data_IF_853047386039
#
_entry.id   IF_853047386039
#
_cell.length_a   1.000
_cell.length_b   1.000
_cell.length_c   1.000
_cell.angle_alpha   90.00
_cell.angle_beta   90.00
_cell.angle_gamma   90.00
#
_symmetry.space_group_name_H-M   'P 1'
#
loop_
_entity.id
_entity.type
_entity.pdbx_description
1 polymer ?
#
# COMPACT_ATOMS: atom_id res chain seq x y z
N UNK A 1 25.46 0.26 -8.97
CA UNK A 1 25.45 1.08 -8.96
C UNK A 1 24.32 1.74 -7.94
N UNK A 2 23.99 1.93 -6.99
CA UNK A 2 22.25 2.40 -6.83
C UNK A 2 22.03 3.60 -7.87
N UNK A 3 21.16 3.88 -8.45
CA UNK A 3 20.56 5.52 -8.54
C UNK A 3 20.66 5.90 -7.62
N UNK A 4 21.37 7.18 -7.67
CA UNK A 4 21.58 8.66 -6.86
C UNK A 4 20.08 9.25 -6.88
N UNK A 5 19.21 9.32 -6.02
CA UNK A 5 18.37 10.16 -5.97
C UNK A 5 18.34 11.31 -5.73
N UNK A 6 18.12 12.16 -6.75
CA UNK A 6 18.11 13.68 -6.38
C UNK A 6 18.24 13.99 -5.42
N UNK A 7 19.01 14.87 -4.84
CA UNK A 7 19.00 15.71 -3.24
C UNK A 7 17.53 16.19 -3.14
N UNK A 8 16.94 16.37 -2.28
CA UNK A 8 16.01 17.29 -2.39
C UNK A 8 16.04 18.51 -2.15
N UNK A 9 15.47 19.33 -3.92
CA UNK A 9 16.12 20.43 -4.03
C UNK A 9 15.16 21.60 -2.52
N UNK A 10 16.29 22.19 -2.06
CA UNK A 10 15.54 22.55 -0.80
C UNK A 10 14.88 24.31 -1.38
N UNK A 11 13.69 24.14 -1.49
CA UNK A 11 12.80 25.21 -1.88
C UNK A 11 12.48 26.13 -0.44
N UNK A 12 13.53 27.36 -0.73
CA UNK A 12 13.46 28.54 0.05
C UNK A 12 12.60 29.52 -0.15
N UNK A 13 11.55 29.32 -0.17
CA UNK A 13 10.09 30.42 -0.62
C UNK A 13 8.46 29.76 -1.06
N UNK A 14 7.60 30.45 -1.33
CA UNK A 14 6.17 29.88 -1.47
C UNK A 14 6.50 28.44 -2.52
N UNK A 15 5.53 27.85 -2.45
CA UNK A 15 4.72 26.81 -3.14
C UNK A 15 5.34 27.08 -4.71
N UNK A 16 6.09 26.45 -5.52
CA UNK A 16 5.56 26.57 -6.90
C UNK A 16 4.10 26.20 -7.27
N UNK A 17 3.69 27.00 -8.59
CA UNK A 17 2.58 26.95 -8.86
C UNK A 17 2.19 25.33 -9.15
N UNK A 18 0.93 24.86 -9.14
CA UNK A 18 0.40 23.57 -9.10
C UNK A 18 0.92 22.65 -10.65
N UNK A 19 0.97 23.60 -11.88
CA UNK A 19 1.02 23.54 -13.21
C UNK A 19 2.69 22.74 -13.03
N UNK A 20 3.14 23.94 -12.38
CA UNK A 20 4.98 23.84 -12.34
C UNK A 20 5.09 22.44 -11.55
N UNK A 21 4.36 22.37 -10.72
CA UNK A 21 4.55 20.58 -9.85
C UNK A 21 4.25 19.43 -10.67
N UNK A 22 3.36 20.01 -11.53
CA UNK A 22 2.32 19.06 -11.93
C UNK A 22 3.32 18.96 -13.39
N UNK A 23 4.36 19.34 -13.84
CA UNK A 23 5.53 19.49 -14.80
C UNK A 23 6.26 18.17 -14.06
N UNK A 24 7.12 18.72 -13.22
CA UNK A 24 8.12 18.15 -12.22
C UNK A 24 8.27 16.54 -11.80
N UNK A 25 7.53 16.35 -11.46
CA UNK A 25 6.98 14.91 -11.26
C UNK A 25 6.38 13.98 -12.22
N UNK A 26 7.11 12.86 -12.15
CA UNK A 26 7.21 11.30 -13.39
C UNK A 26 6.94 10.52 -12.40
N UNK A 27 6.30 9.68 -13.24
CA UNK A 27 6.31 8.14 -12.12
C UNK A 27 7.28 7.89 -11.59
N UNK A 28 7.60 7.19 -10.42
CA UNK A 28 8.91 6.70 -10.09
C UNK A 28 9.67 7.86 -9.25
N UNK A 29 9.49 9.26 -9.44
CA UNK A 29 10.41 10.28 -9.25
C UNK A 29 9.18 11.28 -8.77
N UNK A 30 9.89 11.30 -7.49
CA UNK A 30 8.52 12.19 -6.27
C UNK A 30 9.35 14.13 -6.40
N UNK A 31 8.87 15.20 -6.41
CA UNK A 31 9.34 16.13 -5.74
C UNK A 31 8.99 16.42 -4.20
N UNK A 32 9.74 17.04 -3.71
CA UNK A 32 10.15 17.22 -2.33
C UNK A 32 10.15 18.64 -1.94
N UNK A 33 9.08 19.34 -1.50
CA UNK A 33 9.13 20.69 -0.87
C UNK A 33 9.71 20.90 0.77
N UNK A 34 10.44 21.61 0.87
CA UNK A 34 10.60 20.95 2.52
C UNK A 34 10.45 22.37 2.84
N UNK A 35 9.67 21.98 4.15
CA UNK A 35 9.18 24.01 5.28
C UNK A 35 10.57 24.36 5.61
N UNK A 36 10.16 25.45 6.34
CA UNK A 36 11.42 26.02 6.96
C UNK A 36 11.27 24.97 9.00
N UNK A 37 12.25 24.54 9.30
CA UNK A 37 11.95 23.81 10.51
C UNK A 37 11.20 24.46 11.67
N UNK A 38 11.13 25.98 11.53
CA UNK A 38 9.80 26.69 12.31
C UNK A 38 9.25 26.91 11.91
N UNK A 39 8.20 26.02 10.74
CA UNK A 39 7.11 26.02 10.01
C UNK A 39 5.78 25.61 10.93
N UNK A 40 4.72 26.07 11.24
CA UNK A 40 3.71 25.53 11.83
C UNK A 40 2.96 24.18 11.47
N UNK A 41 2.69 23.09 12.17
CA UNK A 41 2.03 22.24 11.04
C UNK A 41 1.04 22.45 10.51
N UNK A 42 0.27 23.30 11.28
CA UNK A 42 -1.32 23.79 10.66
C UNK A 42 -0.78 24.80 8.80
N UNK A 43 0.63 25.73 8.81
CA UNK A 43 0.91 25.94 7.60
C UNK A 43 0.98 25.16 6.36
N UNK A 44 2.06 23.94 6.93
CA UNK A 44 2.16 23.01 6.21
C UNK A 44 0.95 22.15 5.84
N UNK A 45 -0.45 21.77 6.46
CA UNK A 45 -1.42 21.31 5.97
C UNK A 45 -2.47 22.23 4.67
N UNK A 46 -2.32 23.49 5.16
CA UNK A 46 -3.13 24.31 4.50
C UNK A 46 -2.13 24.43 3.08
N UNK A 47 -0.77 24.67 3.11
CA UNK A 47 -0.10 24.40 1.94
C UNK A 47 -0.45 22.94 0.67
N UNK A 48 -0.49 21.84 1.47
CA UNK A 48 -0.60 20.48 1.35
C UNK A 48 -2.41 20.62 0.51
N UNK A 49 -3.34 21.20 1.28
CA UNK A 49 -5.06 21.42 0.85
C UNK A 49 -4.46 22.21 -0.67
N UNK A 50 -4.17 23.41 -0.74
CA UNK A 50 -4.10 24.52 -1.58
C UNK A 50 -3.18 23.81 -3.01
N UNK A 51 -2.29 22.57 -2.16
CA UNK A 51 -1.45 22.20 -3.76
C UNK A 51 -2.80 21.32 -4.36
N UNK A 52 -3.17 20.47 -3.56
CA UNK A 52 -4.22 19.35 -3.67
C UNK A 52 -5.26 19.99 -4.67
N UNK A 53 -6.10 20.76 -4.55
CA UNK A 53 -7.08 21.90 -5.28
C UNK A 53 -6.64 22.53 -6.56
N UNK A 54 -5.19 22.29 -6.88
CA UNK A 54 -4.51 22.83 -8.09
C UNK A 54 -3.85 21.58 -9.36
N UNK A 55 -3.57 20.31 -8.79
CA UNK A 55 -3.26 19.80 -8.88
C UNK A 55 -3.83 18.05 -9.67
N UNK A 56 -3.49 17.83 -10.94
CA UNK A 56 -4.17 16.52 -11.56
C UNK A 56 -4.64 15.45 -10.72
N UNK A 57 -5.78 14.59 -10.75
CA UNK A 57 -6.41 13.56 -9.87
C UNK A 57 -5.07 12.32 -9.89
N UNK A 58 -4.05 12.24 -10.36
CA UNK A 58 -3.21 11.35 -10.49
C UNK A 58 -2.09 11.99 -9.46
N UNK A 59 -1.87 12.59 -9.16
CA UNK A 59 -1.23 13.51 -7.93
C UNK A 59 -1.37 13.05 -6.79
N UNK A 60 -0.19 12.42 -6.04
CA UNK A 60 -0.54 12.29 -4.70
C UNK A 60 -0.01 13.62 -3.75
N UNK A 61 -0.24 14.27 -2.73
CA UNK A 61 0.26 15.11 -2.27
C UNK A 61 0.56 14.56 -0.58
N UNK A 62 1.13 14.17 0.04
CA UNK A 62 1.71 13.53 1.40
C UNK A 62 2.58 14.69 2.11
N UNK A 63 1.74 15.35 3.28
CA UNK A 63 2.43 15.99 4.05
C UNK A 63 3.10 14.92 5.40
N UNK A 64 4.40 15.29 5.35
CA UNK A 64 5.86 15.02 6.33
C UNK A 64 5.65 15.95 7.25
N UNK A 65 5.77 15.52 8.65
CA UNK A 65 6.01 16.17 9.72
C UNK A 65 7.58 16.81 10.01
N UNK A 66 8.02 15.41 9.53
CA UNK A 66 9.33 15.76 9.96
C UNK A 66 9.78 14.59 10.89
N UNK A 67 10.49 13.95 10.67
CA UNK A 67 11.35 12.89 12.02
C UNK A 67 12.72 13.71 12.40
N UNK A 68 13.10 13.20 14.09
CA UNK A 68 14.25 13.31 14.15
C UNK A 68 14.61 15.15 14.16
N UNK A 69 15.82 15.30 15.06
CA UNK A 69 16.25 16.52 15.35
C UNK A 69 16.98 17.03 13.68
N UNK A 70 16.73 17.22 12.47
CA UNK A 70 16.95 17.51 11.51
C UNK A 70 16.65 17.69 10.39
N UNK A 71 14.94 16.72 10.70
CA UNK A 71 14.14 16.77 9.03
C UNK A 71 13.06 17.72 9.11
N UNK A 72 13.47 19.17 8.41
CA UNK A 72 11.86 19.79 8.55
C UNK A 72 11.22 19.48 7.91
N UNK A 73 9.67 19.36 8.25
CA UNK A 73 7.88 19.35 7.73
C UNK A 73 8.53 19.69 6.38
N UNK A 74 8.02 19.02 5.40
CA UNK A 74 8.16 18.57 3.84
C UNK A 74 6.89 18.02 3.12
N UNK A 75 6.09 18.72 2.18
CA UNK A 75 5.34 18.30 1.05
C UNK A 75 6.37 17.57 -0.12
N UNK A 76 5.46 15.90 -0.04
CA UNK A 76 6.09 14.96 -0.97
C UNK A 76 4.85 14.99 -2.10
N UNK A 77 5.34 15.39 -3.09
CA UNK A 77 4.16 14.97 -4.41
C UNK A 77 5.02 13.66 -5.12
N UNK A 78 3.95 13.33 -5.38
CA UNK A 78 3.91 11.78 -6.37
C UNK A 78 2.88 11.35 -7.65
N UNK A 79 3.35 10.93 -8.22
CA UNK A 79 2.69 10.55 -9.45
C UNK A 79 2.20 9.17 -9.49
N UNK A 80 0.58 9.32 -9.06
CA UNK A 80 0.38 7.64 -9.10
C UNK A 80 -0.09 7.32 -10.28
N UNK A 81 -0.42 5.59 -10.79
CA UNK A 81 -1.06 5.19 -11.81
C UNK A 81 -2.22 6.46 -12.31
N UNK A 82 -2.40 6.34 -13.64
CA UNK A 82 -3.65 6.98 -14.40
C UNK A 82 -4.64 6.04 -14.39
N UNK A 83 -5.79 6.70 -15.16
CA UNK A 83 -7.09 5.93 -15.63
C UNK A 83 -6.52 4.65 -17.10
N UNK A 84 -5.60 5.27 -17.80
CA UNK A 84 -5.54 4.76 -18.89
C UNK A 84 -4.62 3.68 -18.73
N UNK A 85 -3.70 3.34 -17.23
CA UNK A 85 -2.56 2.54 -16.49
C UNK A 85 -3.35 1.48 -16.21
N UNK A 86 -4.35 2.15 -15.92
CA UNK A 86 -5.14 1.24 -14.89
C UNK A 86 -6.28 0.26 -15.61
N UNK A 87 -7.12 0.91 -16.81
CA UNK A 87 -7.36 0.74 -17.93
C UNK A 87 -6.67 -1.24 -18.15
N UNK A 88 -5.50 -0.61 -18.67
CA UNK A 88 -4.49 -1.97 -19.30
C UNK A 88 -4.29 -3.09 -18.55
N UNK A 89 -4.15 -2.82 -17.21
CA UNK A 89 -4.37 -3.57 -16.03
C UNK A 89 -5.42 -4.27 -15.11
N UNK A 90 -6.76 -3.71 -15.33
CA UNK A 90 -7.71 -3.77 -15.18
C UNK A 90 -7.70 -5.57 -14.82
N UNK A 91 -7.74 -6.39 -15.59
CA UNK A 91 -8.15 -7.72 -15.88
C UNK A 91 -7.00 -8.79 -14.79
N UNK A 92 -6.18 -7.98 -15.04
CA UNK A 92 -4.74 -8.66 -14.44
C UNK A 92 -5.04 -8.57 -12.72
N UNK A 93 -5.65 -7.16 -12.48
CA UNK A 93 -5.78 -6.82 -11.26
C UNK A 93 -6.78 -7.79 -10.61
N UNK A 94 -8.54 -7.93 -11.34
CA UNK A 94 -8.87 -9.01 -11.08
C UNK A 94 -8.94 -9.90 -10.92
N UNK A 95 -7.70 -10.64 -11.53
CA UNK A 95 -7.45 -12.17 -11.67
C UNK A 95 -6.30 -12.55 -9.92
N UNK A 96 -5.90 -11.52 -9.82
CA UNK A 96 -5.03 -11.08 -8.61
C UNK A 96 -5.98 -11.31 -7.28
N UNK A 97 -6.80 -10.00 -7.44
CA UNK A 97 -7.62 -9.98 -6.57
C UNK A 97 -8.68 -11.15 -5.67
N UNK A 98 -8.82 -12.04 -7.08
CA UNK A 98 -9.96 -13.39 -7.01
C UNK A 98 -9.00 -14.24 -6.62
N UNK A 99 -7.49 -13.96 -7.11
CA UNK A 99 -6.78 -15.55 -6.18
C UNK A 99 -6.65 -15.08 -5.27
N UNK A 100 -6.26 -13.88 -4.42
CA UNK A 100 -6.01 -14.07 -2.91
C UNK A 100 -7.22 -13.98 -2.36
N UNK A 101 -8.60 -13.79 -2.80
CA UNK A 101 -9.56 -13.95 -1.79
C UNK A 101 -10.01 -15.13 -1.64
N UNK A 102 -9.75 -16.02 -2.64
CA UNK A 102 -9.79 -17.26 -2.84
C UNK A 102 -8.96 -18.38 -1.54
N UNK A 103 -7.49 -17.82 -2.01
CA UNK A 103 -6.52 -18.35 -0.71
C UNK A 103 -7.23 -17.76 0.71
N UNK A 104 -7.75 -16.35 0.94
CA UNK A 104 -7.51 -15.95 2.16
C UNK A 104 -9.14 -16.96 2.66
N UNK A 105 -10.06 -16.72 1.84
CA UNK A 105 -11.32 -17.68 2.16
C UNK A 105 -10.71 -19.37 2.72
N UNK A 106 -9.77 -19.93 2.26
CA UNK A 106 -8.96 -21.37 2.14
C UNK A 106 -8.24 -21.24 3.45
N UNK A 107 -8.12 -20.08 4.27
CA UNK A 107 -7.28 -20.39 5.32
C UNK A 107 -7.64 -19.88 6.40
N UNK A 108 -8.64 -18.65 6.25
CA UNK A 108 -9.98 -18.51 7.45
C UNK A 108 -10.65 -19.45 7.80
N UNK A 109 -10.85 -20.39 7.15
CA UNK A 109 -11.91 -21.54 7.31
C UNK A 109 -11.02 -22.52 8.28
N UNK A 110 -10.41 -22.89 8.34
CA UNK A 110 -9.59 -23.57 9.36
C UNK A 110 -9.58 -22.74 10.58
N UNK A 111 -8.52 -21.87 10.40
CA UNK A 111 -8.24 -20.79 11.06
C UNK A 111 -9.73 -20.68 12.22
N UNK A 112 -10.45 -19.99 11.78
CA UNK A 112 -11.71 -20.17 12.07
C UNK A 112 -12.16 -21.33 13.13
N UNK A 113 -11.90 -22.48 12.35
CA UNK A 113 -12.64 -23.97 13.41
C UNK A 113 -11.39 -24.11 14.37
N UNK A 114 -10.49 -24.15 14.37
CA UNK A 114 -8.76 -24.87 15.12
C UNK A 114 -8.40 -23.60 15.68
N UNK A 115 -8.34 -22.66 15.66
CA UNK A 115 -7.50 -21.62 16.01
C UNK A 115 -7.87 -20.56 17.16
N UNK A 116 -8.80 -19.84 15.90
CA UNK A 116 -10.04 -18.40 16.66
C UNK A 116 -10.61 -18.85 18.11
N UNK A 117 -10.87 -20.14 18.61
CA UNK A 117 -11.39 -20.30 19.85
C UNK A 117 -11.07 -20.88 20.55
N UNK A 118 -9.69 -21.09 20.47
CA UNK A 118 -8.46 -21.58 21.52
C UNK A 118 -7.94 -20.36 21.70
N UNK A 119 -7.57 -19.57 21.09
CA UNK A 119 -7.23 -17.91 20.81
C UNK A 119 -7.95 -17.00 21.83
N UNK A 120 -9.53 -17.02 21.38
CA UNK A 120 -9.78 -16.24 22.52
C UNK A 120 -10.21 -16.33 24.03
N UNK A 121 -9.91 -17.95 24.22
CA UNK A 121 -10.02 -18.51 25.39
C UNK A 121 -8.46 -18.66 26.10
N UNK A 122 -7.34 -18.22 25.66
CA UNK A 122 -5.92 -17.62 26.11
C UNK A 122 -5.56 -19.20 25.86
N UNK A 123 -5.95 -20.05 25.33
CA UNK A 123 -5.58 -21.39 25.24
C UNK A 123 -4.72 -22.06 24.13
N UNK A 124 -3.60 -22.79 24.15
CA UNK A 124 -3.02 -23.74 23.39
C UNK A 124 -3.77 -23.92 22.18
N UNK A 125 -3.09 -23.49 21.22
CA UNK A 125 -3.55 -23.55 19.69
C UNK A 125 -2.39 -23.89 18.59
N UNK A 126 -2.33 -24.43 17.17
CA UNK A 126 -1.63 -25.07 16.62
C UNK A 126 -0.41 -23.87 16.16
N UNK A 127 0.56 -23.46 15.78
CA UNK A 127 1.41 -22.15 15.06
C UNK A 127 1.06 -22.38 13.62
N UNK A 128 0.20 -23.62 12.85
CA UNK A 128 0.60 -24.33 11.89
C UNK A 128 -0.74 -24.85 11.15
N UNK A 129 -0.81 -24.70 10.12
CA UNK A 129 -1.82 -25.10 9.66
C UNK A 129 -2.09 -25.70 8.26
N UNK A 130 -2.57 -26.88 8.20
CA UNK A 130 -2.64 -27.65 6.71
C UNK A 130 -3.56 -27.52 6.08
N UNK A 131 -3.35 -26.72 4.58
CA UNK A 131 -4.07 -26.28 3.59
C UNK A 131 -3.72 -26.63 2.34
N UNK A 132 -4.48 -27.33 1.53
CA UNK A 132 -4.08 -28.24 0.30
C UNK A 132 -2.91 -28.48 0.08
N UNK A 133 -2.46 -29.29 1.15
CA UNK A 133 -1.26 -30.01 0.79
C UNK A 133 -0.24 -29.12 1.28
N UNK A 134 -0.15 -28.15 1.72
CA UNK A 134 1.22 -27.09 2.35
C UNK A 134 0.72 -27.03 3.82
N UNK A 135 1.67 -26.64 4.52
CA UNK A 135 1.83 -26.08 6.07
C UNK A 135 1.58 -24.89 5.99
N UNK A 136 1.07 -24.41 6.76
CA UNK A 136 1.53 -22.36 6.62
C UNK A 136 1.47 -22.18 8.41
N UNK A 137 2.42 -21.13 8.15
CA UNK A 137 2.56 -20.58 10.01
C UNK A 137 1.84 -19.44 9.92
N UNK A 138 1.17 -19.18 11.20
CA UNK A 138 0.39 -18.09 12.02
C UNK A 138 1.05 -16.93 12.49
N UNK A 139 0.52 -15.72 12.07
CA UNK A 139 1.62 -14.75 13.00
C UNK A 139 0.07 -14.18 13.19
N UNK A 140 -0.82 -14.09 14.45
CA UNK A 140 -1.58 -13.33 14.66
C UNK A 140 -1.93 -11.98 15.45
N UNK A 141 -2.45 -10.96 14.69
CA UNK A 141 -2.02 -10.02 14.83
C UNK A 141 -3.23 -8.70 15.16
N UNK A 142 -3.86 -8.65 15.73
CA UNK A 142 -5.92 -8.12 15.55
C UNK A 142 -6.63 -8.77 15.09
N UNK A 143 -7.18 -8.30 14.16
CA UNK A 143 -8.00 -9.02 13.37
C UNK A 143 -7.46 -9.40 12.05
N UNK A 144 -6.43 -9.50 12.13
CA UNK A 144 -5.56 -10.27 10.81
C UNK A 144 -4.92 -11.34 11.16
N UNK A 145 -4.47 -12.41 10.42
CA UNK A 145 -4.06 -13.13 10.29
C UNK A 145 -2.68 -13.28 9.11
N UNK A 146 -1.48 -13.51 9.38
CA UNK A 146 -0.60 -13.71 8.56
C UNK A 146 0.03 -14.93 8.62
N UNK A 147 -0.58 -15.77 7.32
CA UNK A 147 -0.12 -16.95 6.97
C UNK A 147 0.83 -16.73 5.83
N UNK A 148 2.42 -17.62 6.01
CA UNK A 148 2.96 -18.28 5.34
C UNK A 148 3.45 -19.37 4.91
N UNK A 149 2.97 -19.67 4.15
CA UNK A 149 3.20 -20.93 3.32
C UNK A 149 5.20 -21.90 3.36
N UNK A 150 5.17 -22.67 4.23
CA UNK A 150 6.68 -22.90 4.86
C UNK A 150 7.46 -23.50 3.24
N UNK A 151 6.56 -23.88 2.45
CA UNK A 151 7.26 -24.66 1.29
C UNK A 151 7.20 -23.82 0.06
N UNK A 152 5.67 -22.90 -0.22
CA UNK A 152 5.76 -21.91 -0.95
C UNK A 152 6.60 -20.74 -0.77
N UNK A 153 6.77 -20.30 0.13
CA UNK A 153 7.13 -19.36 0.45
C UNK A 153 6.46 -17.70 0.45
N UNK A 154 4.88 -18.18 -0.25
CA UNK A 154 3.81 -17.47 -0.07
C UNK A 154 3.42 -16.54 1.29
N UNK A 155 3.58 -15.60 1.05
CA UNK A 155 2.50 -14.64 2.39
C UNK A 155 1.64 -14.22 2.20
N UNK A 156 0.47 -14.18 2.72
CA UNK A 156 -0.92 -13.72 2.66
C UNK A 156 -1.55 -13.55 4.18
N UNK A 157 -1.54 -12.11 4.10
CA UNK A 157 -2.20 -11.43 5.51
C UNK A 157 -3.95 -10.98 4.91
N UNK A 158 -5.01 -11.68 6.08
CA UNK A 158 -6.23 -12.31 6.16
C UNK A 158 -6.86 -11.00 6.66
N UNK A 159 -7.86 -10.84 6.79
CA UNK A 159 -9.01 -10.71 7.73
C UNK A 159 -9.90 -11.59 8.11
N UNK A 160 -9.78 -12.29 9.15
CA UNK A 160 -9.79 -13.79 9.64
C UNK A 160 -11.77 -13.43 9.39
N UNK A 161 -12.16 -12.49 9.79
CA UNK A 161 -13.36 -12.41 9.69
C UNK A 161 -14.22 -11.93 8.28
N UNK A 162 -13.69 -11.37 8.14
CA UNK A 162 -13.89 -10.64 6.50
C UNK A 162 -13.16 -11.09 5.82
N UNK A 163 -12.90 -12.42 5.01
CA UNK A 163 -11.95 -12.75 4.17
C UNK A 163 -11.93 -12.21 2.46
N UNK A 164 -13.08 -11.34 1.89
CA UNK A 164 -13.05 -10.87 0.64
C UNK A 164 -12.46 -9.26 0.83
N UNK A 165 -12.73 -8.79 2.52
CA UNK A 165 -11.43 -8.08 2.23
C UNK A 165 -10.31 -7.43 2.21
N UNK A 166 -9.97 -6.46 1.36
CA UNK A 166 -9.03 -6.35 1.08
C UNK A 166 -7.95 -5.04 1.08
N UNK A 167 -7.11 -5.33 2.10
CA UNK A 167 -6.16 -4.19 2.00
C UNK A 167 -5.05 -4.25 1.38
N UNK A 168 -4.61 -2.85 0.29
CA UNK A 168 -3.80 -2.30 -0.70
C UNK A 168 -2.48 -3.12 -0.13
N UNK A 169 -1.50 -3.02 0.99
CA UNK A 169 -0.65 -3.51 1.52
C UNK A 169 -0.50 -5.04 1.69
N UNK A 170 -1.49 -5.65 1.90
CA UNK A 170 -1.46 -7.05 2.05
C UNK A 170 -1.46 -7.74 0.49
N UNK A 171 -2.78 -7.43 -0.34
CA UNK A 171 -2.31 -7.67 -1.63
C UNK A 171 -1.23 -7.18 -2.50
N UNK A 172 -0.35 -6.57 -1.91
CA UNK A 172 0.80 -6.01 -2.79
C UNK A 172 1.76 -6.99 -2.45
N UNK A 173 1.98 -7.19 -1.31
CA UNK A 173 2.71 -8.07 0.05
C UNK A 173 2.42 -9.69 -0.70
N UNK A 174 1.35 -9.94 -0.82
CA UNK A 174 1.09 -11.22 -2.09
C UNK A 174 1.51 -11.66 -3.37
N UNK A 175 0.92 -10.61 -4.23
CA UNK A 175 1.55 -10.63 -5.32
C UNK A 175 3.13 -10.25 -5.40
N UNK A 176 4.05 -9.71 -4.25
CA UNK A 176 5.42 -10.19 -4.44
C UNK A 176 5.78 -11.24 -4.10
N UNK A 177 5.08 -11.82 -3.20
CA UNK A 177 5.54 -13.02 -2.22
C UNK A 177 5.42 -14.39 -3.39
N UNK A 178 4.57 -14.30 -4.17
CA UNK A 178 4.05 -15.22 -5.08
C UNK A 178 4.73 -15.36 -6.23
N UNK A 179 5.59 -14.10 -6.54
CA UNK A 179 5.92 -13.57 -7.80
C UNK A 179 4.92 -14.02 -9.25
N UNK A 180 3.92 -13.82 -9.00
CA UNK A 180 2.44 -13.80 -9.74
C UNK A 180 2.06 -12.05 -9.99
N UNK A 181 1.37 -11.90 -11.48
CA UNK A 181 1.01 -10.93 -11.53
C UNK A 181 2.26 -9.54 -11.69
N UNK A 182 3.56 -9.97 -12.58
CA UNK A 182 4.44 -8.86 -12.39
C UNK A 182 4.44 -7.60 -12.77
N UNK A 183 3.19 -7.29 -13.86
CA UNK A 183 2.66 -6.42 -14.28
C UNK A 183 1.81 -5.43 -13.02
N UNK A 184 1.26 -6.08 -12.48
CA UNK A 184 0.24 -4.90 -11.46
C UNK A 184 1.57 -4.33 -10.50
N UNK A 185 2.65 -5.70 -10.06
CA UNK A 185 3.51 -4.98 -8.76
C UNK A 185 4.89 -4.13 -10.05
N UNK A 186 4.86 -3.90 -10.99
CA UNK A 186 5.61 -2.92 -11.72
C UNK A 186 5.50 -1.68 -12.11
N UNK A 187 4.02 -1.85 -11.99
CA UNK A 187 3.19 -0.51 -11.93
C UNK A 187 3.00 -0.01 -10.96
N UNK A 188 3.37 -0.94 -9.35
CA UNK A 188 2.77 -0.05 -8.04
C UNK A 188 4.00 0.69 -7.83
N UNK A 189 4.86 1.49 -8.38
CA UNK A 189 6.12 2.21 -8.11
C UNK A 189 6.15 2.81 -6.53
N UNK A 190 4.89 3.34 -6.44
CA UNK A 190 4.90 4.33 -5.19
C UNK A 190 4.25 3.13 -4.50
N UNK A 191 3.77 2.13 -4.24
CA UNK A 191 3.71 1.06 -3.22
C UNK A 191 2.14 0.80 -3.18
N UNK A 192 1.49 1.03 -1.93
CA UNK A 192 0.79 0.93 -1.25
C UNK A 192 -0.28 1.93 -2.28
N UNK A 193 0.01 3.13 -2.82
CA UNK A 193 -0.63 4.42 -2.63
C UNK A 193 -1.12 4.25 -4.17
N UNK A 194 -0.28 3.32 -4.94
CA UNK A 194 -0.76 2.85 -6.73
C UNK A 194 -1.43 2.05 -6.52
N UNK A 195 -1.68 0.73 -5.75
CA UNK A 195 -2.44 0.08 -5.66
C UNK A 195 -3.44 -0.19 -5.36
N UNK A 196 -3.73 1.35 -4.03
CA UNK A 196 -5.04 1.69 -3.53
C UNK A 196 -5.84 2.45 -4.78
N UNK A 197 -5.04 2.87 -4.89
CA UNK A 197 -5.76 4.03 -6.25
C UNK A 197 -6.18 3.38 -7.54
N UNK A 198 -5.34 2.10 -8.16
CA UNK A 198 -5.74 1.58 -8.89
C UNK A 198 -7.08 0.73 -8.68
N UNK A 199 -7.35 -0.26 -7.48
CA UNK A 199 -7.95 -0.56 -6.84
C UNK A 199 -9.57 0.15 -6.91
N UNK A 200 -9.52 1.38 -7.21
CA UNK A 200 -10.68 2.45 -6.90
C UNK A 200 -11.10 2.66 -8.87
N UNK A 201 -9.66 3.38 -8.89
CA UNK A 201 -10.00 3.67 -10.80
C UNK A 201 -10.81 2.12 -11.16
N UNK A 202 -10.25 0.93 -10.63
CA UNK A 202 -10.79 -0.27 -11.54
C UNK A 202 -12.21 -0.90 -10.67
N UNK A 203 -12.86 0.14 -9.58
CA UNK A 203 -13.61 -0.47 -9.22
C UNK A 203 -13.98 -1.67 -8.28
N UNK A 204 -13.09 -2.07 -7.63
CA UNK A 204 -12.66 -3.65 -6.91
C UNK A 204 -13.13 -3.18 -5.84
N UNK A 205 -14.10 -3.65 -5.36
CA UNK A 205 -14.66 -3.99 -4.11
C UNK A 205 -13.57 -4.06 -2.56
N UNK A 206 -13.18 -2.99 -1.96
CA UNK A 206 -12.40 -3.54 -0.32
C UNK A 206 -12.60 -4.14 0.47
N UNK A 207 -14.67 -4.17 0.63
CA UNK A 207 -14.98 -4.89 1.69
C UNK A 207 -14.80 -3.30 2.88
N UNK A 208 -15.43 -3.71 3.91
CA UNK A 208 -15.52 -3.25 5.32
C UNK A 208 -16.25 -4.36 6.24
#
# INVERSE_FOLDING_TARGET
MPPSHPEPEAWSGDLPAPDVVARSVVRGRRATFAFSPQAEWAQVLAAAEGLRAGLPGDLLVIASPGTGSGRPPALVVVRLIDEAEAGRLRDRLHALVAEFRELAHRLAAPFRRHVEPAYDQEDCYPDELEVDGETWSLHIHGEHCLFTGLRSGTDIEVHTEHPDAIDPGFLLRYAESTGRHPEVRAACQEGFHDLARLLDLCQVRTGA
#
